data_IF_116905825670
#
_entry.id   IF_116905825670
#
_cell.length_a   1.000
_cell.length_b   1.000
_cell.length_c   1.000
_cell.angle_alpha   90.00
_cell.angle_beta   90.00
_cell.angle_gamma   90.00
#
_symmetry.space_group_name_H-M   'P 1'
#
loop_
_entity.id
_entity.type
_entity.pdbx_description
1 polymer ?
#
# COMPACT_ATOMS: atom_id res chain seq x y z
N UNK A 1 -1.86 -7.55 12.26
CA UNK A 1 -0.69 -6.90 11.80
C UNK A 1 -0.04 -7.65 10.59
N UNK A 2 0.29 -9.23 10.77
CA UNK A 2 0.31 -10.05 9.88
C UNK A 2 0.09 -10.26 8.64
N UNK A 3 -1.33 -9.75 8.60
CA UNK A 3 -2.32 -9.00 7.53
C UNK A 3 -1.59 -7.75 6.97
N UNK A 4 -1.23 -6.99 7.27
CA UNK A 4 -0.78 -5.53 6.61
C UNK A 4 0.36 -6.03 6.58
N UNK A 5 1.10 -6.27 7.17
CA UNK A 5 2.50 -6.71 6.65
C UNK A 5 3.03 -7.29 4.96
N UNK A 6 1.74 -8.55 4.95
CA UNK A 6 1.73 -9.25 3.95
C UNK A 6 1.15 -8.29 2.82
N UNK A 7 0.41 -7.01 3.00
CA UNK A 7 -0.39 -6.18 1.90
C UNK A 7 1.22 -5.68 1.47
N UNK A 8 1.44 -4.58 2.73
CA UNK A 8 3.54 -4.01 2.24
C UNK A 8 4.13 -4.53 1.26
N UNK A 9 4.52 -5.42 2.24
CA UNK A 9 5.15 -6.68 1.12
C UNK A 9 4.79 -6.86 -0.68
N UNK A 10 3.35 -6.99 -0.81
CA UNK A 10 2.94 -6.94 -2.21
C UNK A 10 3.10 -5.63 -2.75
N UNK A 11 2.92 -4.27 -2.05
CA UNK A 11 3.02 -2.88 -2.59
C UNK A 11 4.53 -2.87 -2.95
N UNK A 12 5.38 -2.93 -2.14
CA UNK A 12 7.17 -3.06 -2.31
C UNK A 12 7.66 -3.50 -3.29
N UNK A 13 6.77 -4.74 -3.90
CA UNK A 13 7.21 -5.78 -4.61
C UNK A 13 6.45 -5.28 -6.57
N UNK A 14 5.46 -4.32 -5.82
CA UNK A 14 4.63 -3.62 -7.23
C UNK A 14 5.01 -3.61 -8.37
N UNK A 15 6.64 -2.98 -8.33
CA UNK A 15 7.25 -2.06 -9.12
C UNK A 15 6.73 -0.99 -9.53
N UNK A 16 5.70 -0.09 -8.11
CA UNK A 16 4.93 1.41 -8.74
C UNK A 16 5.64 1.82 -7.76
N UNK A 17 6.59 2.79 -8.16
CA UNK A 17 7.19 3.65 -7.07
C UNK A 17 5.98 4.24 -6.09
N UNK A 18 5.10 5.33 -6.26
CA UNK A 18 4.56 5.68 -5.88
C UNK A 18 3.69 4.88 -4.85
N UNK A 19 3.60 3.18 -4.75
CA UNK A 19 3.20 2.77 -3.25
C UNK A 19 4.05 1.77 -2.99
N UNK A 20 5.15 1.68 -3.81
CA UNK A 20 6.52 0.68 -2.80
C UNK A 20 7.40 1.46 -2.32
N UNK A 21 7.16 2.73 -2.51
CA UNK A 21 8.34 3.55 -1.50
C UNK A 21 7.69 3.44 -0.02
N UNK A 22 6.37 4.15 -0.30
CA UNK A 22 5.93 4.34 0.82
C UNK A 22 5.64 3.38 1.76
N UNK A 23 5.18 2.09 1.43
CA UNK A 23 5.13 0.73 2.04
C UNK A 23 6.80 -0.16 2.27
N UNK A 24 7.97 0.24 1.47
CA UNK A 24 9.08 -0.35 1.81
C UNK A 24 9.92 0.50 3.21
N UNK A 25 9.29 2.08 3.48
CA UNK A 25 9.74 2.76 4.36
C UNK A 25 8.62 2.34 5.53
N UNK A 26 7.18 1.65 5.40
CA UNK A 26 6.39 0.93 6.83
C UNK A 26 6.71 0.22 7.46
N UNK A 27 7.50 -1.33 6.11
CA UNK A 27 8.51 -2.07 6.28
C UNK A 27 9.36 -1.64 7.59
N UNK A 28 10.38 -1.12 7.28
CA UNK A 28 11.24 -0.32 7.40
C UNK A 28 11.50 0.37 9.72
N UNK A 29 9.74 0.62 9.69
CA UNK A 29 9.53 1.38 10.67
C UNK A 29 9.92 2.77 10.65
N UNK A 30 9.73 3.32 9.68
CA UNK A 30 10.08 4.68 8.95
C UNK A 30 9.16 5.41 8.34
N UNK A 31 8.19 4.79 8.46
CA UNK A 31 6.97 5.83 7.35
C UNK A 31 6.26 6.11 8.61
N UNK A 32 5.73 7.85 7.72
CA UNK A 32 4.81 8.47 8.36
C UNK A 32 3.50 8.02 8.11
N UNK A 33 2.48 7.49 8.67
CA UNK A 33 1.47 6.94 8.82
C UNK A 33 0.39 7.87 7.76
N UNK A 34 0.48 8.92 7.84
CA UNK A 34 -0.38 10.17 7.14
C UNK A 34 -0.03 10.49 5.56
N UNK A 35 1.33 9.86 5.68
CA UNK A 35 1.96 9.51 4.08
C UNK A 35 1.66 8.40 3.28
N UNK A 36 1.93 7.39 4.16
CA UNK A 36 1.66 5.84 4.13
C UNK A 36 -0.12 5.64 3.31
N UNK A 37 -0.92 6.23 3.83
CA UNK A 37 -2.65 6.50 3.84
C UNK A 37 -2.78 7.35 2.67
N UNK A 38 -1.68 8.69 2.40
CA UNK A 38 -2.16 8.94 1.23
C UNK A 38 -1.56 8.36 0.50
N UNK A 39 -0.66 7.90 0.22
CA UNK A 39 -0.44 6.80 -0.76
C UNK A 39 -1.32 6.09 -1.01
N UNK A 40 -1.74 5.24 -0.18
CA UNK A 40 -2.53 4.02 -0.90
C UNK A 40 -3.81 4.50 -1.42
N UNK A 41 -4.74 6.01 -0.89
CA UNK A 41 -5.56 6.46 -1.50
C UNK A 41 -5.48 6.94 -2.79
N UNK A 42 -4.45 7.54 -3.35
CA UNK A 42 -3.88 7.47 -4.62
C UNK A 42 -3.77 6.42 -5.82
N UNK A 43 -2.85 5.62 -5.01
CA UNK A 43 -3.01 4.10 -5.79
C UNK A 43 -4.13 3.72 -6.27
N UNK A 44 -5.46 3.81 -4.63
CA UNK A 44 -6.28 3.17 -5.14
C UNK A 44 -7.40 4.26 -6.10
N UNK A 45 -7.21 5.09 -6.20
CA UNK A 45 -7.80 5.80 -7.53
C UNK A 45 -7.34 5.73 -8.36
N UNK A 46 -5.92 5.51 -8.82
CA UNK A 46 -5.34 4.96 -10.32
C UNK A 46 -5.47 3.63 -10.82
N UNK A 47 -5.44 2.59 -9.95
CA UNK A 47 -5.43 1.59 -9.97
C UNK A 47 -6.65 0.26 -9.28
N UNK A 48 -7.07 1.04 -8.29
CA UNK A 48 -8.28 0.55 -7.23
C UNK A 48 -9.92 0.34 -8.11
N UNK A 49 -9.64 -0.08 -9.62
CA UNK A 49 -10.70 -0.42 -10.61
C UNK A 49 -10.18 -1.21 -11.54
N UNK A 50 -8.90 -1.36 -11.72
CA UNK A 50 -8.34 -1.87 -12.74
C UNK A 50 -8.11 -3.41 -12.52
N UNK A 51 -8.78 -4.07 -12.29
CA UNK A 51 -8.49 -5.68 -11.73
C UNK A 51 -7.59 -6.62 -11.33
N UNK A 52 -6.62 -5.49 -11.25
CA UNK A 52 -5.16 -6.69 -10.81
C UNK A 52 -5.23 -6.92 -9.74
N UNK A 53 -4.31 -7.92 -9.14
CA UNK A 53 -3.75 -8.00 -7.97
C UNK A 53 -3.75 -7.21 -7.03
N UNK A 54 -3.29 -5.88 -6.81
CA UNK A 54 -3.52 -5.15 -6.00
C UNK A 54 -5.05 -4.05 -5.87
N UNK A 55 -5.46 -4.24 -6.87
CA UNK A 55 -6.90 -4.10 -6.39
C UNK A 55 -7.78 -4.24 -5.16
N UNK A 56 -7.78 -4.47 -4.54
CA UNK A 56 -8.48 -5.33 -3.27
C UNK A 56 -7.71 -5.03 -1.82
N UNK A 57 -6.48 -4.75 -2.42
CA UNK A 57 -5.22 -5.13 -0.90
C UNK A 57 -5.52 -3.69 -0.62
N UNK A 58 -5.36 -2.27 -1.58
CA UNK A 58 -5.51 -1.06 -1.70
C UNK A 58 -6.55 -0.21 -0.19
N UNK A 59 -7.96 -0.91 -0.52
CA UNK A 59 -8.77 -0.91 0.56
C UNK A 59 -8.84 -1.62 1.96
N UNK A 60 -8.27 -2.85 1.75
CA UNK A 60 -7.84 -3.67 2.63
C UNK A 60 -6.82 -3.04 3.61
N UNK A 61 -5.86 -2.82 3.33
CA UNK A 61 -4.71 -2.01 3.76
C UNK A 61 -5.44 -0.76 4.33
N UNK A 62 -6.03 0.36 4.17
CA UNK A 62 -6.99 1.29 4.53
C UNK A 62 -7.81 1.19 5.41
N UNK A 63 -8.04 -0.22 5.66
CA UNK A 63 -8.95 -0.55 6.88
C UNK A 63 -7.64 -0.98 8.26
N UNK A 64 -7.16 -1.68 7.67
CA UNK A 64 -6.04 -2.33 8.35
C UNK A 64 -4.83 -1.17 9.29
N UNK A 65 -4.75 0.11 8.80
CA UNK A 65 -4.05 0.80 9.17
C UNK A 65 -4.56 2.02 10.07
#
# INVERSE_FOLDING_TARGET
>A
MEELKIIMEKFAASGWESIAIPAQQWLNGKADRDALVTAIKIADQQCGSCGCELDPLYKRALELL
#
